data_IF_393586227446
#
_entry.id   IF_393586227446
#
_cell.length_a   1.000
_cell.length_b   1.000
_cell.length_c   1.000
_cell.angle_alpha   90.00
_cell.angle_beta   90.00
_cell.angle_gamma   90.00
#
_symmetry.space_group_name_H-M   'P 1'
#
loop_
_entity.id
_entity.type
_entity.pdbx_description
1 polymer ?
#
# COMPACT_ATOMS: atom_id res chain seq x y z
N UNK A 1 -1.56 0.00 -23.61
CA UNK A 1 -3.15 0.35 -23.55
C UNK A 1 -3.51 1.54 -23.17
N UNK A 2 -4.24 1.82 -23.81
CA UNK A 2 -5.39 3.12 -22.84
C UNK A 2 -5.59 3.50 -21.77
N UNK A 3 -4.54 4.93 -21.03
CA UNK A 3 -4.63 5.31 -19.91
C UNK A 3 -5.81 4.54 -18.90
N UNK A 4 -7.30 4.86 -19.41
CA UNK A 4 -8.50 4.65 -19.07
C UNK A 4 -8.84 3.19 -18.37
N UNK A 5 -8.55 2.42 -19.47
CA UNK A 5 -8.05 0.96 -18.93
C UNK A 5 -7.81 0.71 -17.54
N UNK A 6 -5.97 1.46 -17.35
CA UNK A 6 -5.34 0.79 -16.40
C UNK A 6 -5.66 1.45 -15.31
N UNK A 7 -6.20 2.23 -15.82
CA UNK A 7 -7.11 3.28 -13.72
C UNK A 7 -8.92 2.55 -13.47
N UNK A 8 -9.18 1.71 -14.45
CA UNK A 8 -10.14 0.70 -14.61
C UNK A 8 -9.94 -0.40 -13.97
N UNK A 9 -9.02 -1.13 -14.37
CA UNK A 9 -8.63 -2.13 -13.35
C UNK A 9 -7.68 -1.88 -12.29
N UNK A 10 -7.34 -1.06 -11.90
CA UNK A 10 -7.07 -0.48 -10.70
C UNK A 10 -8.08 -0.18 -9.61
N UNK A 11 -9.57 0.69 -10.19
CA UNK A 11 -10.34 0.73 -9.51
C UNK A 11 -11.39 -0.29 -9.23
N UNK A 12 -10.97 -1.54 -10.15
CA UNK A 12 -11.63 -2.48 -10.35
C UNK A 12 -11.42 -3.79 -9.17
N UNK A 13 -9.90 -3.93 -8.85
CA UNK A 13 -9.23 -4.51 -7.60
C UNK A 13 -10.17 -3.78 -6.54
N UNK A 14 -9.57 -2.14 -6.19
CA UNK A 14 -10.05 -1.24 -5.01
C UNK A 14 -11.66 -1.86 -4.70
N UNK A 15 -12.62 -1.71 -5.96
CA UNK A 15 -13.84 -2.27 -5.51
C UNK A 15 -14.10 -3.68 -4.90
N UNK A 16 -13.45 -4.59 -5.89
CA UNK A 16 -13.40 -5.89 -5.34
C UNK A 16 -12.81 -6.31 -3.90
N UNK A 17 -12.09 -5.28 -3.25
CA UNK A 17 -11.10 -5.40 -2.10
C UNK A 17 -12.38 -4.94 -1.06
N UNK A 18 -12.84 -3.89 -1.22
CA UNK A 18 -13.80 -3.24 -0.73
C UNK A 18 -14.94 -3.99 -0.43
N UNK A 19 -15.51 -4.36 -1.14
CA UNK A 19 -16.77 -5.50 -0.67
C UNK A 19 -16.24 -6.78 -0.21
N UNK A 20 -15.00 -7.26 -0.11
CA UNK A 20 -14.36 -8.71 0.47
C UNK A 20 -14.09 -8.43 1.84
N UNK A 21 -13.87 -6.83 2.34
CA UNK A 21 -12.80 -6.47 3.14
C UNK A 21 -14.50 -6.40 4.16
N UNK A 22 -15.97 -5.48 3.67
CA UNK A 22 -16.99 -5.54 3.99
C UNK A 22 -17.31 -6.89 4.81
N UNK A 23 -17.67 -7.63 3.66
CA UNK A 23 -18.03 -9.50 3.69
C UNK A 23 -17.46 -10.05 5.22
N UNK A 24 -16.01 -9.75 4.85
CA UNK A 24 -15.49 -10.83 6.40
C UNK A 24 -15.42 -9.88 7.43
N UNK A 25 -15.44 -9.05 7.55
CA UNK A 25 -15.94 -8.00 8.51
C UNK A 25 -14.03 -7.98 9.06
N UNK A 26 -13.55 -7.36 8.25
CA UNK A 26 -12.23 -7.55 8.67
C UNK A 26 -11.69 -6.53 9.03
N UNK A 27 -11.29 -5.81 10.16
CA UNK A 27 -10.54 -4.67 10.71
C UNK A 27 -9.22 -4.24 10.54
N UNK A 28 -9.27 -3.83 8.20
CA UNK A 28 -8.21 -3.89 7.87
C UNK A 28 -8.86 -2.76 6.75
N UNK A 29 -7.90 -1.75 6.53
CA UNK A 29 -8.53 -1.12 5.67
C UNK A 29 -9.17 -1.86 4.15
N UNK A 30 -9.78 -1.20 2.93
CA UNK A 30 -9.59 -1.39 1.60
C UNK A 30 -8.53 -1.57 0.68
N UNK A 31 -7.79 -0.70 1.17
CA UNK A 31 -6.66 0.01 0.38
C UNK A 31 -5.25 -1.24 0.96
N UNK A 32 -5.08 -1.67 2.22
CA UNK A 32 -4.14 -3.07 2.42
C UNK A 32 -4.59 -4.13 1.41
N UNK A 33 -6.22 -4.57 1.55
CA UNK A 33 -6.61 -5.70 0.84
C UNK A 33 -6.54 -5.79 -0.51
N UNK A 34 -6.46 -4.09 -1.28
CA UNK A 34 -6.32 -4.15 -2.69
C UNK A 34 -5.14 -4.29 -3.25
N UNK A 35 -4.08 -3.68 -2.06
CA UNK A 35 -2.79 -3.65 -2.41
C UNK A 35 -1.96 -5.18 -2.28
N UNK A 36 -2.56 -6.11 -1.22
CA UNK A 36 -2.09 -7.24 -1.23
C UNK A 36 -3.20 -8.50 -2.51
N UNK A 37 -3.91 -8.10 -2.86
CA UNK A 37 -4.59 -8.76 -4.49
C UNK A 37 -3.95 -8.20 -5.54
N UNK A 38 -3.91 -7.02 -5.53
CA UNK A 38 -3.19 -6.81 -6.69
C UNK A 38 -1.39 -7.32 -6.78
N UNK A 39 -1.10 -7.15 -5.61
CA UNK A 39 0.69 -7.99 -5.47
C UNK A 39 -0.09 -9.19 -6.05
N UNK A 40 -0.52 -10.04 -5.45
CA UNK A 40 -0.38 -11.29 -5.68
C UNK A 40 -0.75 -11.46 -7.17
N UNK A 41 -2.10 -10.72 -8.12
CA UNK A 41 -2.66 -10.75 -8.89
C UNK A 41 -1.73 -10.87 -10.14
N UNK A 42 -0.04 -9.81 -9.77
CA UNK A 42 1.31 -9.47 -10.81
C UNK A 42 1.66 -11.20 -10.30
N UNK A 43 2.21 -11.42 -9.14
CA UNK A 43 3.02 -12.43 -8.96
C UNK A 43 2.64 -13.64 -9.69
N UNK A 44 1.24 -14.00 -9.76
CA UNK A 44 0.68 -15.18 -10.53
C UNK A 44 0.92 -14.78 -11.97
N UNK A 45 1.24 -13.85 -12.08
CA UNK A 45 1.28 -12.97 -13.98
C UNK A 45 -0.24 -13.38 -14.79
N UNK A 46 -1.40 -13.22 -14.06
CA UNK A 46 -2.81 -12.78 -14.69
C UNK A 46 -2.57 -11.53 -14.79
N UNK A 47 -1.88 -10.32 -14.21
CA UNK A 47 -2.29 -9.03 -14.14
C UNK A 47 -0.66 -9.16 -14.52
N UNK A 48 -0.11 -8.46 -16.22
CA UNK A 48 0.93 -7.71 -15.94
C UNK A 48 1.26 -6.43 -15.85
N UNK A 49 2.61 -6.22 -15.68
CA UNK A 49 2.91 -4.92 -15.19
C UNK A 49 2.59 -3.61 -16.14
N UNK A 50 2.59 -4.03 -17.36
CA UNK A 50 1.90 -3.36 -18.71
C UNK A 50 0.87 -2.47 -18.50
N UNK A 51 -0.16 -3.77 -17.61
CA UNK A 51 -1.38 -3.41 -17.42
C UNK A 51 -1.85 -2.17 -16.67
N UNK A 52 -0.94 -1.63 -15.93
CA UNK A 52 -0.97 -0.93 -14.89
C UNK A 52 -0.08 0.08 -14.46
N UNK A 53 0.69 0.29 -15.94
CA UNK A 53 2.30 0.84 -15.80
C UNK A 53 1.69 2.26 -15.78
N UNK A 54 1.57 2.92 -16.87
CA UNK A 54 1.17 4.14 -16.98
C UNK A 54 0.36 4.92 -15.92
N UNK A 55 -0.94 4.12 -15.23
CA UNK A 55 -1.50 4.38 -14.55
C UNK A 55 -0.85 4.46 -13.44
N UNK A 56 0.14 3.99 -12.50
CA UNK A 56 0.78 3.91 -11.58
C UNK A 56 1.79 4.96 -11.66
N UNK A 57 2.48 5.14 -12.80
CA UNK A 57 3.73 6.33 -13.01
C UNK A 57 2.72 7.40 -12.75
N UNK A 58 1.48 7.85 -13.18
CA UNK A 58 0.37 9.22 -13.21
C UNK A 58 0.36 9.07 -11.52
N UNK A 59 -0.24 8.06 -11.16
CA UNK A 59 -0.51 8.15 -9.25
C UNK A 59 1.03 8.61 -8.48
N UNK A 60 2.02 8.02 -8.31
CA UNK A 60 3.19 8.03 -8.13
C UNK A 60 4.16 9.39 -8.69
N UNK A 61 3.80 9.84 -9.52
CA UNK A 61 4.42 11.06 -10.07
C UNK A 61 3.67 12.41 -9.40
N UNK A 62 2.65 11.93 -9.22
CA UNK A 62 1.67 13.22 -8.61
C UNK A 62 1.39 12.48 -7.46
N UNK A 63 1.31 12.15 -6.59
CA UNK A 63 1.89 11.39 -5.94
C UNK A 63 1.51 12.58 -4.12
N UNK A 64 2.11 13.82 -4.42
CA UNK A 64 2.21 15.19 -3.61
C UNK A 64 1.17 16.08 -3.60
N UNK A 65 0.19 16.01 -5.06
CA UNK A 65 -1.05 16.88 -5.58
C UNK A 65 -2.02 15.46 -4.49
N UNK A 66 -2.25 14.06 -4.49
CA UNK A 66 -3.58 13.72 -3.86
C UNK A 66 -3.09 13.52 -2.74
N UNK A 67 -1.94 13.66 -1.32
CA UNK A 67 -1.99 14.66 -0.30
C UNK A 67 -2.99 15.63 -0.41
N UNK A 68 -2.95 16.74 -1.32
CA UNK A 68 -3.17 18.10 -1.02
C UNK A 68 -4.82 18.14 -0.33
N UNK A 69 -5.81 17.30 -0.60
CA UNK A 69 -7.26 16.93 -0.26
C UNK A 69 -7.11 16.27 1.25
N UNK A 70 -6.18 15.50 1.89
CA UNK A 70 -5.99 15.00 3.06
C UNK A 70 -5.45 15.95 3.96
N UNK A 71 -4.49 17.08 3.42
CA UNK A 71 -3.89 18.38 4.54
C UNK A 71 -5.08 19.39 4.52
N UNK A 72 -5.98 19.60 3.80
CA UNK A 72 -6.57 20.80 3.64
C UNK A 72 -8.00 20.39 5.04
N UNK A 73 -8.16 18.81 4.24
CA UNK A 73 -9.61 18.12 5.84
C UNK A 73 -8.53 18.44 7.27
N UNK A 74 -6.93 18.10 7.40
CA UNK A 74 -6.57 17.85 8.60
C UNK A 74 -6.71 19.50 8.98
N UNK A 75 -6.86 21.00 8.33
CA UNK A 75 -6.46 21.55 8.16
C UNK A 75 -8.12 22.46 9.39
N UNK A 76 -8.92 22.13 8.06
CA UNK A 76 -10.72 22.27 8.98
C UNK A 76 -10.65 21.88 10.41
N UNK A 77 -9.94 20.74 10.51
CA UNK A 77 -10.34 19.90 11.57
C UNK A 77 -9.51 20.34 12.64
N UNK A 78 -8.71 21.29 12.43
CA UNK A 78 -7.58 21.87 13.57
C UNK A 78 -7.63 22.42 14.81
N UNK A 79 -8.97 23.23 14.92
CA UNK A 79 -10.09 23.36 16.17
C UNK A 79 -10.15 22.17 17.04
N UNK A 80 -10.21 21.36 16.73
CA UNK A 80 -10.51 20.12 17.67
C UNK A 80 -9.30 18.83 17.52
N UNK A 81 -8.35 18.81 16.77
CA UNK A 81 -7.16 18.19 16.99
C UNK A 81 -5.62 19.39 17.68
N UNK A 82 -5.74 20.76 17.89
CA UNK A 82 -5.09 21.05 18.65
C UNK A 82 -4.99 20.84 19.96
N UNK A 83 -5.82 20.39 20.65
CA UNK A 83 -5.54 19.89 22.36
C UNK A 83 -4.91 18.38 22.35
N UNK A 84 -5.05 17.64 20.95
CA UNK A 84 -4.81 16.29 21.35
C UNK A 84 -2.94 16.35 20.02
N UNK A 85 -2.67 17.45 19.78
CA UNK A 85 -1.49 17.62 19.14
C UNK A 85 0.03 17.02 20.06
N UNK A 86 0.05 17.08 21.07
CA UNK A 86 1.20 16.20 21.65
C UNK A 86 1.07 14.74 22.15
N UNK A 87 0.10 14.12 22.05
CA UNK A 87 -0.46 12.52 22.28
C UNK A 87 -0.13 12.47 20.95
N UNK A 88 -0.69 12.98 19.82
CA UNK A 88 -0.64 12.50 18.82
C UNK A 88 0.73 12.15 18.42
N UNK A 89 1.83 13.00 18.82
CA UNK A 89 2.67 13.43 18.26
C UNK A 89 3.82 12.45 18.25
N UNK A 90 3.27 12.22 20.02
CA UNK A 90 3.91 10.67 20.18
C UNK A 90 3.71 9.47 19.59
N UNK A 91 2.32 9.40 19.37
CA UNK A 91 2.07 8.17 19.02
C UNK A 91 2.27 7.99 17.73
N UNK A 92 2.82 8.92 17.07
CA UNK A 92 3.61 9.14 15.67
C UNK A 92 5.01 8.33 15.25
N UNK A 93 5.59 9.30 16.04
CA UNK A 93 7.25 9.09 16.55
C UNK A 93 7.06 7.30 16.84
N UNK A 94 6.31 6.94 17.87
CA UNK A 94 6.63 5.41 18.30
C UNK A 94 6.02 4.45 17.17
N UNK A 95 4.75 4.71 16.35
CA UNK A 95 4.58 4.02 15.19
C UNK A 95 5.87 4.10 14.02
N UNK A 96 6.32 5.48 13.81
CA UNK A 96 7.36 5.53 12.82
C UNK A 96 7.97 4.08 13.34
N UNK A 97 8.70 4.33 14.73
CA UNK A 97 9.87 3.43 14.89
C UNK A 97 9.43 1.62 14.85
N UNK A 98 8.30 1.15 15.04
CA UNK A 98 7.68 0.17 14.77
C UNK A 98 7.57 -0.48 13.41
N UNK A 99 6.84 0.59 12.32
CA UNK A 99 7.19 0.41 11.31
C UNK A 99 8.35 0.09 10.60
N UNK A 100 9.40 0.94 10.76
CA UNK A 100 10.95 0.96 10.40
C UNK A 100 11.09 -0.66 11.30
N UNK A 101 11.17 -0.47 12.47
CA UNK A 101 11.62 -2.56 12.77
C UNK A 101 11.09 -3.31 12.27
N UNK A 102 9.74 -3.33 11.94
CA UNK A 102 8.71 -4.76 11.30
C UNK A 102 9.20 -4.70 10.14
N UNK A 103 9.32 -3.23 8.85
CA UNK A 103 9.51 -3.47 7.58
C UNK A 103 11.04 -4.15 7.69
N UNK A 104 11.99 -3.77 8.50
CA UNK A 104 13.20 -3.69 8.18
C UNK A 104 13.40 -5.60 8.55
N UNK A 105 12.56 -5.83 9.47
CA UNK A 105 12.72 -7.49 9.95
C UNK A 105 12.49 -8.28 8.77
N UNK A 106 11.10 -7.78 8.10
CA UNK A 106 10.43 -8.44 7.48
C UNK A 106 11.18 -8.76 6.30
N UNK A 107 12.06 -7.09 5.14
CA UNK A 107 12.78 -7.65 4.36
C UNK A 107 13.90 -8.39 4.72
N UNK A 108 14.79 -8.41 5.44
CA UNK A 108 16.08 -9.12 6.08
C UNK A 108 15.80 -11.03 6.21
N UNK A 109 14.45 -11.00 6.90
CA UNK A 109 14.02 -12.23 7.08
C UNK A 109 13.48 -13.22 5.27
N UNK A 110 13.08 -12.09 4.43
CA UNK A 110 12.88 -12.00 3.10
C UNK A 110 13.88 -12.65 2.34
N UNK A 111 15.09 -11.62 2.04
CA UNK A 111 16.45 -11.93 1.77
C UNK A 111 16.84 -12.94 2.34
N UNK A 112 17.47 -13.42 3.34
CA UNK A 112 17.57 -14.63 3.88
C UNK A 112 16.81 -15.75 3.23
N UNK A 113 15.70 -15.67 2.84
CA UNK A 113 14.93 -17.21 2.58
C UNK A 113 15.53 -17.00 1.13
N UNK A 114 15.72 -16.11 0.59
CA UNK A 114 15.77 -16.10 -1.15
C UNK A 114 17.23 -16.15 -1.23
N UNK A 115 17.60 -15.87 -0.43
CA UNK A 115 19.49 -16.30 -0.59
C UNK A 115 19.98 -17.57 -0.46
N UNK A 116 18.89 -18.46 0.72
CA UNK A 116 18.83 -19.94 0.41
C UNK A 116 18.05 -20.37 -0.33
N UNK A 117 17.13 -20.27 -0.73
CA UNK A 117 16.36 -20.72 -1.78
C UNK A 117 17.55 -20.77 -3.11
N UNK A 118 18.21 -19.52 -3.49
CA UNK A 118 18.84 -19.03 -4.65
C UNK A 118 20.42 -20.62 -4.60
N UNK A 119 21.01 -20.43 -3.51
CA UNK A 119 22.02 -21.64 -2.73
C UNK A 119 21.35 -23.00 -3.52
N UNK A 120 20.77 -23.35 -3.16
CA UNK A 120 19.98 -24.63 -3.31
C UNK A 120 19.66 -25.34 -4.39
N UNK A 121 19.05 -23.88 -5.53
CA UNK A 121 19.67 -24.19 -7.12
C UNK A 121 20.68 -24.15 -8.01
N UNK A 122 21.31 -24.07 -7.42
CA UNK A 122 23.28 -23.47 -7.61
C UNK A 122 23.80 -24.90 -7.62
N UNK A 123 23.67 -25.94 -6.56
CA UNK A 123 24.22 -27.16 -6.84
C UNK A 123 23.85 -28.19 -7.62
N UNK A 124 23.11 -27.79 -8.87
CA UNK A 124 22.63 -28.63 -10.08
C UNK A 124 23.43 -28.16 -11.20
#
# INVERSE_FOLDING_TARGET
MKLIKQFTIIFSIYSISDIFGKSLKLPIPANVIGMFLLFILLLTGILKEHHIDKASDILINNMALLFVPATLAIMEEYKYIKEYVIPFLIICIFMVIVIMVSTGLIAQFLERLFNKLRKENKKW
#
